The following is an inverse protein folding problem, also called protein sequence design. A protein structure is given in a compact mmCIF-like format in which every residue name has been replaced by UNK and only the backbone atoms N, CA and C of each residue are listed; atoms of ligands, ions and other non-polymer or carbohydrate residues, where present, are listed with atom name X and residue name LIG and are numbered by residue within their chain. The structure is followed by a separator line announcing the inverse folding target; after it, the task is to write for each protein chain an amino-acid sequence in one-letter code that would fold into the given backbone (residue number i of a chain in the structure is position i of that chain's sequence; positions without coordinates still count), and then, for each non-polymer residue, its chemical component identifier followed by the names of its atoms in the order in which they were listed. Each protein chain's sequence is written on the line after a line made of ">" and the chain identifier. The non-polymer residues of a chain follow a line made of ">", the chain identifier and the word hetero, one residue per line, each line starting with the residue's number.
data_IF_600561306752
#
_entry.id   IF_600561306752
#
_cell.length_a   1.000
_cell.length_b   1.000
_cell.length_c   1.000
_cell.angle_alpha   90.00
_cell.angle_beta   90.00
_cell.angle_gamma   90.00
#
_symmetry.space_group_name_H-M   'P 1'
#
loop_
_entity.id
_entity.type
_entity.pdbx_description
1 polymer ?
#
# COMPACT_ATOMS: atom_id res chain seq x y z
N UNK A 1 8.40 10.58 -15.73
CA UNK A 1 7.36 9.44 -14.57
C UNK A 1 8.12 9.11 -13.97
N UNK A 2 7.38 8.75 -12.34
CA UNK A 2 8.07 8.78 -11.27
C UNK A 2 8.84 7.57 -10.61
N UNK A 3 9.45 6.68 -11.92
CA UNK A 3 10.63 5.89 -11.43
C UNK A 3 10.25 4.71 -10.74
N UNK A 4 9.02 4.32 -10.13
CA UNK A 4 8.68 3.54 -9.33
C UNK A 4 8.60 2.17 -9.49
N UNK A 5 9.54 1.13 -8.84
CA UNK A 5 9.67 -0.23 -9.51
C UNK A 5 8.57 -0.43 -9.76
N UNK A 6 7.83 -1.84 -10.51
CA UNK A 6 6.45 -2.61 -10.64
C UNK A 6 6.05 -2.61 -9.48
N UNK A 7 6.49 -3.45 -8.38
CA UNK A 7 6.12 -3.84 -7.04
C UNK A 7 5.33 -2.95 -5.88
N UNK A 8 6.10 -1.55 -6.42
CA UNK A 8 5.23 -0.52 -5.55
C UNK A 8 3.61 -0.36 -5.50
N UNK A 9 3.21 -0.86 -6.74
CA UNK A 9 1.79 -0.68 -7.04
C UNK A 9 0.96 -2.51 -6.30
N UNK A 10 1.64 -3.00 -6.29
CA UNK A 10 1.51 -4.44 -6.13
C UNK A 10 -0.51 -5.05 -5.54
N UNK A 11 -0.36 -3.69 -4.22
CA UNK A 11 -1.30 -4.06 -3.02
C UNK A 11 -2.39 -3.41 -4.08
N UNK A 12 -2.11 -2.00 -4.37
CA UNK A 12 -2.77 -1.18 -4.66
C UNK A 12 -3.48 -1.61 -6.41
N UNK A 13 -2.97 -2.53 -6.77
CA UNK A 13 -3.67 -3.49 -8.10
C UNK A 13 -4.44 -4.46 -7.37
N UNK A 14 -3.80 -5.52 -6.93
CA UNK A 14 -4.76 -6.33 -6.08
C UNK A 14 -6.00 -5.92 -5.73
N UNK A 15 -6.03 -5.00 -4.91
CA UNK A 15 -7.45 -4.67 -3.79
C UNK A 15 -8.44 -3.87 -5.56
N UNK A 16 -7.75 -3.48 -6.66
CA UNK A 16 -8.12 -2.85 -7.37
C UNK A 16 -8.87 -4.40 -8.44
N UNK A 17 -8.38 -5.18 -8.39
CA UNK A 17 -8.30 -6.51 -9.14
C UNK A 17 -9.89 -7.35 -8.28
N UNK A 18 -9.67 -7.33 -6.99
CA UNK A 18 -10.21 -7.98 -6.11
C UNK A 18 -11.80 -7.19 -5.86
N UNK A 19 -11.83 -6.15 -6.01
CA UNK A 19 -12.86 -5.44 -5.02
C UNK A 19 -13.23 -4.40 -6.20
N UNK A 20 -12.25 -3.66 -6.92
CA UNK A 20 -12.76 -2.65 -8.31
C UNK A 20 -12.30 -1.01 -7.52
N UNK A 21 -12.96 -0.31 -7.54
CA UNK A 21 -12.89 1.27 -7.26
C UNK A 21 -14.36 1.31 -6.00
N UNK A 22 -14.01 0.96 -4.62
CA UNK A 22 -14.85 0.97 -3.61
C UNK A 22 -15.13 2.46 -2.90
N UNK A 23 -14.32 3.57 -3.76
CA UNK A 23 -14.41 4.77 -3.17
C UNK A 23 -13.69 4.90 -1.97
N UNK A 24 -13.48 5.75 -1.12
CA UNK A 24 -12.77 5.98 0.07
C UNK A 24 -12.70 4.25 0.71
N UNK A 25 -13.25 3.56 0.49
CA UNK A 25 -12.79 2.45 1.78
C UNK A 25 -11.52 2.18 0.66
N UNK A 26 -11.70 1.83 -0.21
CA UNK A 26 -9.93 1.60 -1.12
C UNK A 26 -9.11 1.41 -0.53
N UNK A 27 -8.34 2.59 -0.37
CA UNK A 27 -7.04 3.07 1.03
C UNK A 27 -6.70 2.07 2.22
N UNK A 28 -7.97 2.19 2.78
CA UNK A 28 -8.04 1.04 3.81
C UNK A 28 -7.97 -0.40 3.80
N UNK A 29 -8.57 -0.63 2.22
CA UNK A 29 -8.41 -1.90 2.19
C UNK A 29 -6.82 -2.69 1.45
N UNK A 30 -6.17 -1.50 0.45
CA UNK A 30 -4.85 -1.44 0.19
C UNK A 30 -4.12 -1.21 1.51
N UNK A 31 -4.10 -0.25 2.50
CA UNK A 31 -3.26 -0.65 3.79
C UNK A 31 -3.09 -1.87 4.15
N UNK A 32 -4.61 -2.77 4.72
CA UNK A 32 -4.42 -3.79 5.01
C UNK A 32 -4.13 -5.17 4.47
N UNK A 33 -4.03 -5.03 2.82
CA UNK A 33 -3.70 -5.71 1.95
C UNK A 33 -1.95 -5.40 2.30
N UNK A 34 -1.38 -4.55 2.07
CA UNK A 34 0.10 -4.51 2.23
C UNK A 34 0.54 -5.16 3.35
N UNK A 35 0.25 -5.06 4.53
CA UNK A 35 -0.03 -5.35 5.91
C UNK A 35 0.23 -6.62 5.72
N UNK A 36 -0.69 -7.23 5.19
CA UNK A 36 -0.96 -8.71 5.01
C UNK A 36 0.46 -9.65 4.13
N UNK A 37 0.68 -8.82 2.88
CA UNK A 37 1.48 -9.13 2.01
C UNK A 37 2.85 -9.44 2.54
N UNK A 38 3.33 -8.22 3.45
CA UNK A 38 4.47 -8.37 4.41
C UNK A 38 4.26 -9.15 5.57
N UNK A 39 3.51 -9.53 6.57
CA UNK A 39 3.14 -10.57 7.05
C UNK A 39 3.38 -12.31 6.00
N UNK A 40 2.77 -11.89 5.29
CA UNK A 40 3.07 -13.37 4.59
C UNK A 40 4.50 -13.93 4.14
N UNK A 41 5.22 -12.59 3.80
CA UNK A 41 6.71 -12.67 3.26
C UNK A 41 7.87 -12.51 4.41
N UNK A 42 7.40 -12.51 5.92
CA UNK A 42 8.24 -12.66 7.14
C UNK A 42 7.63 -13.76 7.54
N UNK A 43 6.84 -14.82 7.83
CA UNK A 43 6.38 -16.19 7.25
C UNK A 43 7.63 -17.18 6.22
N UNK A 44 7.38 -16.77 5.26
CA UNK A 44 8.07 -17.39 4.58
C UNK A 44 9.33 -17.51 3.76
N UNK A 45 10.51 -16.93 5.49
CA UNK A 45 11.48 -16.57 5.50
C UNK A 45 12.66 -15.20 4.17
N UNK A 46 11.43 -15.09 3.59
CA UNK A 46 11.95 -13.58 2.39
C UNK A 46 12.23 -12.40 3.98
N UNK A 47 12.20 -12.08 4.95
CA UNK A 47 12.81 -11.40 5.55
C UNK A 47 12.24 -9.92 6.01
N UNK A 48 10.98 -9.79 5.68
CA UNK A 48 10.80 -7.83 5.99
C UNK A 48 10.67 -7.58 7.13
N UNK A 49 11.40 -6.15 6.94
CA UNK A 49 11.42 -5.73 8.47
C UNK A 49 10.47 -5.07 8.82
N UNK A 50 9.23 -4.33 8.11
CA UNK A 50 8.76 -3.44 8.10
C UNK A 50 7.26 -4.04 7.70
N UNK A 51 6.47 -3.20 8.17
CA UNK A 51 4.66 -3.03 7.49
C UNK A 51 4.53 -2.60 6.30
N UNK A 52 6.01 -1.84 5.90
CA UNK A 52 6.25 -0.71 4.31
C UNK A 52 6.58 -1.14 3.70
N UNK A 53 6.96 -2.43 3.33
CA UNK A 53 7.43 -3.31 2.51
C UNK A 53 9.25 -3.17 2.94
N UNK A 54 9.98 -3.15 4.32
CA UNK A 54 11.11 -3.00 4.60
C UNK A 54 11.33 -1.48 4.14
N UNK A 55 10.11 -0.48 4.15
CA UNK A 55 10.89 0.81 4.01
C UNK A 55 10.25 1.79 5.35
N UNK A 56 10.89 2.31 6.11
CA UNK A 56 10.26 3.40 6.91
C UNK A 56 9.30 4.39 6.81
N UNK A 57 9.46 4.95 5.52
CA UNK A 57 8.40 5.92 5.13
C UNK A 57 7.71 5.42 4.12
N UNK A 58 6.20 5.93 4.23
CA UNK A 58 5.40 5.66 2.66
C UNK A 58 4.66 7.10 2.38
N UNK A 59 3.52 6.78 1.40
CA UNK A 59 2.89 7.78 0.80
C UNK A 59 1.88 6.93 0.53
N UNK A 60 0.39 7.69 0.57
CA UNK A 60 -0.65 7.35 0.45
C UNK A 60 -1.69 8.22 -0.46
N UNK A 61 -2.06 8.08 -1.30
CA UNK A 61 -2.94 9.16 -2.34
C UNK A 61 -4.13 8.41 -2.32
N UNK A 62 -5.00 9.89 -2.04
CA UNK A 62 -6.68 9.51 -2.20
C UNK A 62 -6.76 10.91 -3.48
N UNK A 63 -7.84 10.33 -4.43
CA UNK A 63 -8.45 11.30 -5.33
C UNK A 63 -9.97 11.36 -5.86
N UNK A 64 -10.55 12.41 -5.57
CA UNK A 64 -11.60 12.85 -5.11
C UNK A 64 -12.14 14.11 -6.43
N UNK A 65 -13.61 14.29 -6.55
CA UNK A 65 -14.39 14.93 -7.55
C UNK A 65 -13.43 16.50 -7.24
N UNK A 66 -13.88 17.53 -8.46
CA UNK A 66 -12.88 18.70 -9.09
C UNK A 66 -11.31 19.01 -8.71
N UNK A 67 -11.09 17.52 -8.93
CA UNK A 67 -9.32 17.39 -9.02
C UNK A 67 -8.90 17.61 -7.25
N UNK A 68 -9.17 16.79 -6.21
CA UNK A 68 -8.91 17.16 -4.73
C UNK A 68 -7.45 15.84 -4.82
N UNK A 69 -6.60 16.49 -4.28
CA UNK A 69 -5.53 15.22 -3.92
C UNK A 69 -5.19 15.17 -2.60
N UNK A 70 -5.69 13.94 -1.72
CA UNK A 70 -5.61 13.74 -0.44
C UNK A 70 -3.70 12.92 -0.57
N UNK A 71 -3.45 13.92 0.14
CA UNK A 71 -1.85 12.96 0.56
C UNK A 71 -1.40 12.87 2.05
N UNK A 72 -1.39 11.58 2.58
CA UNK A 72 -1.10 11.12 3.68
C UNK A 72 0.16 10.37 3.82
N UNK A 73 1.54 11.20 4.48
CA UNK A 73 2.95 10.76 4.84
C UNK A 73 2.86 9.26 6.14
N UNK A 74 2.90 8.43 5.91
CA UNK A 74 2.97 6.98 6.61
C UNK A 74 4.43 6.72 7.29
N UNK A 75 4.57 6.30 8.41
CA UNK A 75 5.37 5.67 9.48
C UNK A 75 5.17 4.57 9.65
N UNK A 76 6.12 3.58 8.81
CA UNK A 76 5.61 2.24 9.15
C UNK A 76 5.88 1.28 10.33
N UNK A 77 5.58 0.25 11.04
CA UNK A 77 6.26 -0.35 12.43
C UNK A 77 6.97 -1.40 11.57
N UNK A 78 7.94 -1.53 12.70
CA UNK A 78 8.81 -3.04 12.64
C UNK A 78 7.38 -4.44 12.90
N UNK A 79 7.53 -5.16 12.07
CA UNK A 79 7.15 -6.66 11.99
C UNK A 79 7.93 -7.42 12.95
#
# INVERSE_FOLDING_TARGET
>A
MLGLNAEKMRATRHVLSEYGNMTSACVLFILDEMRRNEMRRKSAEDGVATTGEGLEWGVLFGFGPGLTVETVVLHSVTL
#
